data_IF_822958416922
#
_entry.id   IF_822958416922
#
_cell.length_a   1.000
_cell.length_b   1.000
_cell.length_c   1.000
_cell.angle_alpha   90.00
_cell.angle_beta   90.00
_cell.angle_gamma   90.00
#
_symmetry.space_group_name_H-M   'P 1'
#
loop_
_entity.id
_entity.type
_entity.pdbx_description
1 polymer ?
#
# COMPACT_ATOMS: atom_id res chain seq x y z
N UNK A 1 14.51 -24.79 -10.12
CA UNK A 1 13.73 -26.18 -10.16
C UNK A 1 12.23 -25.38 -10.21
N UNK A 2 11.17 -26.11 -10.60
CA UNK A 2 9.70 -25.94 -11.24
C UNK A 2 9.42 -25.79 -9.37
N UNK A 3 9.67 -26.47 -8.24
CA UNK A 3 9.17 -25.72 -6.77
C UNK A 3 9.57 -24.13 -7.16
N UNK A 4 10.97 -23.76 -7.17
CA UNK A 4 10.72 -22.41 -6.95
C UNK A 4 9.62 -21.46 -7.96
N UNK A 5 9.20 -22.09 -9.24
CA UNK A 5 8.52 -21.19 -9.89
C UNK A 5 6.61 -21.31 -9.73
N UNK A 6 6.21 -22.57 -8.85
CA UNK A 6 5.35 -22.35 -8.54
C UNK A 6 5.04 -21.84 -6.84
N UNK A 7 6.14 -21.66 -5.90
CA UNK A 7 5.81 -20.84 -5.06
C UNK A 7 6.24 -19.02 -5.36
N UNK A 8 6.99 -18.93 -6.38
CA UNK A 8 6.59 -17.23 -6.80
C UNK A 8 5.14 -16.72 -7.51
N UNK A 9 4.45 -18.31 -8.40
CA UNK A 9 3.71 -18.15 -8.56
C UNK A 9 2.58 -18.08 -7.56
N UNK A 10 2.46 -18.57 -6.41
CA UNK A 10 1.27 -18.70 -5.32
C UNK A 10 1.51 -17.20 -4.91
N UNK A 11 2.60 -17.19 -4.43
CA UNK A 11 3.31 -15.92 -3.68
C UNK A 11 2.60 -14.81 -4.50
N UNK A 12 2.53 -14.39 -5.47
CA UNK A 12 1.98 -13.63 -6.74
C UNK A 12 0.80 -13.24 -6.55
N UNK A 13 0.10 -14.80 -6.48
CA UNK A 13 -1.10 -14.49 -6.32
C UNK A 13 -1.86 -13.99 -5.31
N UNK A 14 -0.90 -14.34 -4.02
CA UNK A 14 -1.85 -14.41 -2.83
C UNK A 14 -1.37 -12.29 -2.66
N UNK A 15 -0.18 -12.31 -2.91
CA UNK A 15 0.22 -10.63 -2.93
C UNK A 15 -0.80 -9.81 -3.84
N UNK A 16 -1.44 -10.07 -5.37
CA UNK A 16 -2.43 -9.60 -6.07
C UNK A 16 -3.99 -9.72 -5.41
N UNK A 17 -4.07 -10.78 -4.38
CA UNK A 17 -5.30 -10.84 -3.71
C UNK A 17 -5.11 -9.51 -2.70
N UNK A 18 -4.23 -9.49 -1.90
CA UNK A 18 -3.76 -8.35 -0.97
C UNK A 18 -4.42 -7.11 -1.42
N UNK A 19 -3.55 -6.71 -2.75
CA UNK A 19 -3.18 -6.02 -3.26
C UNK A 19 -5.29 -5.04 -3.97
N UNK A 20 -5.93 -6.43 -4.49
CA UNK A 20 -7.12 -6.36 -4.80
C UNK A 20 -8.16 -5.96 -3.50
N UNK A 21 -7.73 -6.39 -2.61
CA UNK A 21 -8.74 -6.07 -1.54
C UNK A 21 -9.73 -4.66 -1.15
N UNK A 22 -11.07 -4.90 -1.48
CA UNK A 22 -11.17 -3.36 -0.92
C UNK A 22 -11.47 -2.72 0.39
N UNK A 23 -10.48 -2.59 1.01
CA UNK A 23 -10.02 -2.30 1.59
C UNK A 23 -8.86 -1.63 1.77
N UNK A 24 -8.61 -0.39 2.47
CA UNK A 24 -7.00 -0.06 3.01
C UNK A 24 -6.21 -0.83 3.86
N UNK A 25 -5.17 -1.15 3.15
CA UNK A 25 -3.79 -2.15 3.98
C UNK A 25 -2.79 -1.66 4.14
N UNK A 26 -2.23 -1.27 5.51
CA UNK A 26 -1.38 -0.77 6.11
C UNK A 26 -0.66 -1.35 6.38
N UNK A 27 0.55 -1.62 5.95
CA UNK A 27 2.04 -2.29 6.99
C UNK A 27 2.59 -1.86 7.61
N UNK A 28 2.90 -2.52 8.57
CA UNK A 28 3.37 -1.92 9.95
C UNK A 28 4.73 -2.20 10.40
N UNK A 29 5.73 -1.96 9.83
CA UNK A 29 6.97 -2.05 9.87
C UNK A 29 7.88 -2.25 11.02
N UNK A 30 7.88 -3.32 11.59
CA UNK A 30 8.46 -2.87 12.86
C UNK A 30 9.72 -3.76 13.08
N UNK A 31 10.64 -3.81 11.94
CA UNK A 31 11.70 -4.31 12.05
C UNK A 31 12.33 -4.65 10.47
N UNK A 32 13.45 -5.33 10.25
CA UNK A 32 14.03 -5.40 9.36
C UNK A 32 12.87 -5.85 8.18
N UNK A 33 12.98 -5.32 7.13
CA UNK A 33 11.70 -5.05 5.91
C UNK A 33 12.60 -6.09 5.10
N UNK A 34 13.52 -6.77 4.61
CA UNK A 34 14.49 -7.39 3.36
C UNK A 34 13.55 -8.45 2.78
N UNK A 35 14.12 -8.56 1.15
CA UNK A 35 13.86 -9.67 0.04
C UNK A 35 12.03 -9.60 0.57
N UNK A 36 12.16 -11.00 0.56
CA UNK A 36 10.20 -11.37 0.59
C UNK A 36 9.74 -10.51 1.49
N UNK A 37 10.12 -9.83 2.93
CA UNK A 37 9.58 -9.13 3.32
C UNK A 37 8.99 -7.67 3.15
N UNK A 38 10.07 -7.14 2.10
CA UNK A 38 9.61 -5.80 1.67
C UNK A 38 8.40 -6.45 0.02
N UNK A 39 8.60 -7.40 -0.23
CA UNK A 39 8.13 -7.79 -1.52
C UNK A 39 6.34 -7.64 -0.92
N UNK A 40 6.52 -8.13 -0.14
CA UNK A 40 5.06 -8.18 0.93
C UNK A 40 4.68 -6.74 1.33
N UNK A 41 5.34 -5.89 2.07
CA UNK A 41 5.48 -4.34 2.23
C UNK A 41 4.53 -3.47 0.98
N UNK A 42 5.36 -3.87 0.10
CA UNK A 42 4.99 -3.23 -1.08
C UNK A 42 3.62 -3.56 -1.43
N UNK A 43 2.70 -4.52 -1.54
CA UNK A 43 1.84 -5.13 -1.58
C UNK A 43 0.52 -4.40 -0.74
N UNK A 44 1.16 -3.56 0.08
CA UNK A 44 0.07 -3.03 0.95
C UNK A 44 0.08 -1.46 0.13
N UNK A 45 -1.42 -0.94 0.80
CA UNK A 45 -1.65 0.57 0.13
C UNK A 45 -0.41 1.38 0.80
N UNK A 46 -0.17 1.29 2.45
CA UNK A 46 0.51 2.31 2.71
C UNK A 46 1.27 1.40 3.95
N UNK A 47 2.44 1.97 3.48
CA UNK A 47 3.69 1.53 4.44
C UNK A 47 3.94 2.35 5.45
N UNK A 48 4.14 2.20 6.86
CA UNK A 48 4.71 2.69 8.34
C UNK A 48 5.88 2.34 8.63
N UNK A 49 6.80 2.96 9.28
CA UNK A 49 7.58 2.04 10.12
C UNK A 49 7.93 2.23 10.93
N UNK A 50 8.09 1.39 12.26
CA UNK A 50 9.04 1.95 13.33
C UNK A 50 10.41 2.59 13.12
N UNK A 51 11.13 3.96 13.74
CA UNK A 51 12.50 4.39 13.97
C UNK A 51 13.25 3.30 14.53
N UNK A 52 14.38 3.10 13.89
CA UNK A 52 15.50 2.08 14.37
C UNK A 52 16.47 2.12 13.75
N UNK A 53 17.40 1.08 14.18
CA UNK A 53 18.18 0.55 13.28
C UNK A 53 18.11 -0.46 12.77
N UNK A 54 17.26 -0.52 12.02
CA UNK A 54 16.43 -1.18 10.89
C UNK A 54 16.95 -1.48 9.45
N UNK A 55 16.53 -2.19 8.91
CA UNK A 55 17.28 -2.22 7.11
C UNK A 55 16.36 -2.32 6.38
N UNK A 56 16.28 -2.24 5.10
CA UNK A 56 14.70 -2.29 3.84
C UNK A 56 15.60 -2.62 2.73
N UNK A 57 14.88 -3.36 1.96
CA UNK A 57 15.68 -3.52 0.35
C UNK A 57 15.72 -4.87 0.11
N UNK A 58 15.97 -5.28 -1.38
CA UNK A 58 16.44 -6.22 -1.94
C UNK A 58 17.25 -6.81 -2.42
N UNK A 59 18.09 -7.23 -1.62
CA UNK A 59 19.62 -8.02 -1.76
C UNK A 59 19.81 -8.91 -2.66
N UNK A 60 18.29 -9.76 -3.08
CA UNK A 60 18.49 -10.88 -3.77
C UNK A 60 19.52 -11.51 -5.00
N UNK A 61 20.16 -10.17 -5.68
CA UNK A 61 21.38 -9.98 -6.38
C UNK A 61 22.57 -11.14 -5.58
N UNK A 62 22.46 -11.07 -4.61
CA UNK A 62 23.79 -10.97 -3.80
C UNK A 62 23.95 -13.12 -3.63
N UNK A 63 22.62 -13.20 -3.72
CA UNK A 63 22.00 -15.31 -3.72
C UNK A 63 22.37 -15.72 -5.88
N UNK A 64 22.53 -14.43 -6.64
CA UNK A 64 22.42 -14.72 -8.14
C UNK A 64 21.43 -14.91 -8.11
N UNK A 65 20.10 -14.16 -7.54
CA UNK A 65 18.82 -14.58 -8.30
C UNK A 65 18.62 -12.95 -8.17
N UNK A 66 16.73 -12.51 -8.50
CA UNK A 66 15.52 -11.77 -8.49
C UNK A 66 14.96 -11.87 -7.55
N UNK A 67 14.62 -10.88 -7.17
CA UNK A 67 13.46 -10.47 -5.97
C UNK A 67 11.79 -10.85 -6.94
N UNK A 68 11.82 -12.36 -6.91
CA UNK A 68 10.98 -13.09 -7.64
C UNK A 68 9.23 -13.32 -6.99
N UNK A 69 9.15 -12.78 -5.77
CA UNK A 69 7.48 -12.50 -5.73
C UNK A 69 7.16 -11.05 -5.83
N UNK A 70 7.14 -10.60 -6.95
CA UNK A 70 6.81 -9.14 -7.18
C UNK A 70 7.51 -8.12 -7.06
N UNK A 71 8.87 -8.38 -6.59
CA UNK A 71 9.91 -6.80 -6.02
C UNK A 71 9.97 -6.54 -7.03
N UNK A 72 10.90 -7.06 -8.08
CA UNK A 72 10.91 -5.92 -9.56
C UNK A 72 9.87 -5.12 -9.72
N UNK A 73 8.64 -6.05 -10.16
CA UNK A 73 7.25 -5.29 -10.69
C UNK A 73 6.93 -4.14 -9.73
N UNK A 74 6.87 -4.10 -8.32
CA UNK A 74 6.31 -3.33 -7.51
C UNK A 74 7.85 -2.20 -7.14
N UNK A 75 8.34 -2.52 -6.89
CA UNK A 75 9.60 -1.63 -6.67
C UNK A 75 9.73 -0.04 -7.34
N UNK A 76 9.65 -0.71 -9.24
CA UNK A 76 9.86 -0.12 -10.47
C UNK A 76 8.72 0.82 -10.42
N UNK A 77 7.32 0.42 -9.85
CA UNK A 77 6.08 1.28 -10.04
C UNK A 77 6.34 2.32 -8.67
N UNK A 78 6.81 2.32 -7.34
CA UNK A 78 6.77 3.13 -6.31
C UNK A 78 8.14 3.80 -6.68
N UNK A 79 8.92 3.61 -6.91
CA UNK A 79 10.55 4.77 -6.96
C UNK A 79 11.22 5.03 -8.61
N UNK A 80 10.00 4.30 -9.12
CA UNK A 80 10.67 4.73 -10.58
C UNK A 80 12.02 3.61 -11.28
N UNK A 81 12.28 3.31 -12.33
CA UNK A 81 13.29 2.61 -12.94
C UNK A 81 14.03 2.68 -12.63
N UNK A 82 14.79 4.00 -12.68
CA UNK A 82 15.91 4.32 -12.50
C UNK A 82 16.73 3.60 -11.17
N UNK A 83 15.94 4.34 -9.82
CA UNK A 83 15.94 4.13 -8.68
C UNK A 83 15.56 2.52 -8.62
N UNK A 84 14.97 2.07 -8.64
CA UNK A 84 14.43 0.41 -8.45
C UNK A 84 15.73 -0.36 -9.18
N UNK A 85 16.30 -0.10 -10.45
CA UNK A 85 17.14 -0.63 -10.68
C UNK A 85 18.54 -0.27 -10.32
N UNK A 86 18.85 0.71 -9.71
CA UNK A 86 19.73 1.06 -8.54
C UNK A 86 20.20 0.14 -7.57
N UNK A 87 19.39 0.19 -6.74
CA UNK A 87 18.81 -0.60 -5.42
C UNK A 87 19.09 -2.01 -5.94
N UNK A 88 18.03 -2.84 -6.55
CA UNK A 88 18.24 -3.82 -7.24
C UNK A 88 19.97 -4.68 -7.33
N UNK A 89 20.22 -3.85 -8.27
CA UNK A 89 21.47 -4.63 -8.97
C UNK A 89 22.73 -4.24 -8.27
N UNK A 90 22.45 -3.20 -6.93
CA UNK A 90 23.60 -3.18 -5.77
C UNK A 90 23.49 -4.22 -4.84
N UNK A 91 22.07 -4.52 -4.77
CA UNK A 91 21.52 -5.35 -3.70
C UNK A 91 21.74 -4.32 -2.30
N UNK A 92 21.95 -2.95 -2.28
CA UNK A 92 22.15 -2.86 -1.02
C UNK A 92 20.88 -2.48 -0.23
N UNK A 93 21.39 -2.27 1.36
CA UNK A 93 20.31 -1.90 1.99
C UNK A 93 20.28 -0.55 2.60
N UNK A 94 19.19 0.15 2.53
CA UNK A 94 19.64 1.62 3.70
C UNK A 94 18.28 1.44 5.02
N UNK A 95 17.80 2.80 5.29
CA UNK A 95 16.95 2.69 6.81
C UNK A 95 16.01 2.99 6.01
N UNK A 96 14.97 3.09 7.14
CA UNK A 96 13.85 3.41 6.62
C UNK A 96 13.56 5.06 6.11
N UNK A 97 14.63 5.96 6.86
CA UNK A 97 14.12 7.64 6.37
C UNK A 97 14.46 7.75 5.35
N UNK A 98 15.36 7.06 4.56
CA UNK A 98 16.07 6.87 3.08
C UNK A 98 14.66 6.20 2.59
N UNK A 99 14.40 5.33 3.39
CA UNK A 99 13.06 5.18 2.24
C UNK A 99 11.98 5.98 2.23
N UNK A 100 11.70 6.75 3.20
CA UNK A 100 11.17 7.50 3.33
C UNK A 100 10.69 8.91 1.78
N UNK A 101 12.30 9.25 2.19
CA UNK A 101 13.01 10.18 0.65
C UNK A 101 12.60 10.01 -0.09
N UNK A 102 12.56 8.84 -0.48
CA UNK A 102 12.35 8.02 -2.02
C UNK A 102 10.23 7.55 -1.84
N UNK A 103 9.95 7.74 -0.93
CA UNK A 103 8.60 7.27 -1.17
C UNK A 103 8.27 6.09 -1.04
N UNK A 104 9.48 5.16 -1.01
CA UNK A 104 8.78 3.55 -0.60
C UNK A 104 8.10 3.17 1.03
N UNK A 105 8.47 4.22 1.76
CA UNK A 105 7.60 3.94 2.78
C UNK A 105 6.44 5.41 3.04
N UNK A 106 5.50 5.59 3.74
CA UNK A 106 5.03 7.02 3.98
C UNK A 106 5.34 7.49 5.16
N UNK A 107 5.55 6.84 6.14
CA UNK A 107 6.34 7.53 7.60
C UNK A 107 6.88 6.92 8.30
N UNK A 108 8.11 7.37 9.10
CA UNK A 108 8.63 6.69 10.23
C UNK A 108 8.34 7.08 11.61
N UNK A 109 7.97 7.09 12.32
CA UNK A 109 7.02 6.56 13.66
C UNK A 109 8.40 6.92 14.74
N UNK A 110 8.50 7.30 15.58
CA UNK A 110 9.62 7.76 16.86
C UNK A 110 8.90 6.71 18.46
N UNK A 111 8.53 6.22 18.06
CA UNK A 111 7.31 5.07 18.79
C UNK A 111 8.52 4.48 19.81
N UNK A 112 8.61 4.41 21.02
CA UNK A 112 9.74 3.77 22.24
C UNK A 112 9.43 2.50 22.59
N UNK A 113 8.15 1.86 21.87
CA UNK A 113 8.04 0.23 22.22
C UNK A 113 7.49 -0.57 21.11
N UNK A 114 7.28 -1.45 20.75
CA UNK A 114 6.56 -2.15 19.60
C UNK A 114 4.86 -1.95 20.04
N UNK A 115 4.86 -2.00 21.25
CA UNK A 115 3.34 -2.05 21.73
C UNK A 115 2.68 -0.59 21.21
N UNK A 116 3.50 0.36 21.70
CA UNK A 116 3.14 1.98 21.30
C UNK A 116 3.32 1.96 19.68
N UNK A 117 3.98 1.62 18.90
CA UNK A 117 3.98 1.61 17.54
C UNK A 117 3.10 0.73 16.70
N UNK A 118 2.13 -0.25 17.33
CA UNK A 118 1.65 -0.82 16.99
C UNK A 118 -0.04 -0.11 17.15
N UNK A 119 0.27 0.32 18.59
CA UNK A 119 -1.41 1.25 18.90
C UNK A 119 -0.98 2.75 17.98
N UNK A 120 0.09 3.56 17.24
CA UNK A 120 0.18 4.55 16.95
C UNK A 120 -0.37 4.26 15.18
N UNK A 121 -0.20 2.94 14.87
CA UNK A 121 -0.28 2.31 13.24
C UNK A 121 -1.81 2.59 13.30
N UNK A 122 -2.61 1.93 14.60
CA UNK A 122 -3.76 1.32 14.08
C UNK A 122 -4.85 2.61 14.56
N UNK A 123 -4.35 3.73 15.25
CA UNK A 123 -5.09 5.32 15.66
C UNK A 123 -4.74 5.75 13.98
N UNK A 124 -3.84 5.65 13.30
CA UNK A 124 -3.44 6.15 12.06
C UNK A 124 -4.68 5.16 11.09
N UNK A 125 -4.87 4.01 10.84
CA UNK A 125 -5.61 3.10 10.35
C UNK A 125 -6.95 3.32 10.61
N UNK A 126 -7.57 3.47 11.97
CA UNK A 126 -9.01 3.84 12.32
C UNK A 126 -9.45 5.44 11.89
N UNK A 127 -8.52 6.25 11.30
CA UNK A 127 -8.83 7.34 10.36
C UNK A 127 -9.49 6.86 9.22
N UNK A 128 -9.45 5.74 9.20
CA UNK A 128 -10.20 5.42 7.18
C UNK A 128 -11.26 4.08 7.59
N UNK A 129 -11.66 3.87 8.89
CA UNK A 129 -12.76 2.89 9.28
C UNK A 129 -13.88 4.05 9.67
N UNK A 130 -14.79 3.28 9.85
CA UNK A 130 -16.41 3.92 10.23
C UNK A 130 -16.04 3.92 11.76
N UNK A 131 -16.97 5.19 12.27
CA UNK A 131 -17.34 6.11 11.14
C UNK A 131 -16.91 7.28 10.58
N UNK A 132 -15.65 7.08 10.45
CA UNK A 132 -14.91 8.53 10.58
C UNK A 132 -14.40 8.52 9.13
N UNK A 133 -14.68 7.40 8.10
CA UNK A 133 -14.42 7.62 6.68
C UNK A 133 -15.79 6.49 6.04
N UNK A 134 -16.06 6.60 4.99
CA UNK A 134 -16.73 5.86 3.88
C UNK A 134 -16.34 4.76 3.24
N UNK A 135 -16.20 3.53 3.94
CA UNK A 135 -15.62 2.70 3.45
C UNK A 135 -15.46 2.15 2.63
N UNK A 136 -16.92 2.36 1.29
CA UNK A 136 -17.39 2.26 0.31
C UNK A 136 -16.80 3.17 -0.85
N UNK A 137 -16.23 3.96 -0.55
CA UNK A 137 -15.49 5.13 -1.20
C UNK A 137 -14.21 5.24 -0.92
N UNK A 138 -13.22 4.54 -0.01
CA UNK A 138 -12.22 3.97 0.15
C UNK A 138 -11.61 3.12 -0.85
N UNK A 139 -12.96 1.69 -0.66
CA UNK A 139 -12.63 0.45 -1.49
C UNK A 139 -12.50 0.80 -3.11
N UNK A 140 -13.62 2.03 -3.49
CA UNK A 140 -13.63 2.34 -4.65
C UNK A 140 -12.54 3.48 -5.66
N UNK A 141 -11.70 4.21 -4.12
CA UNK A 141 -10.74 5.11 -4.98
C UNK A 141 -9.42 3.77 -4.78
N UNK A 142 -9.00 3.18 -3.71
CA UNK A 142 -8.43 1.57 -3.88
C UNK A 142 -8.44 1.31 -5.37
N UNK A 143 -9.47 0.54 -5.79
CA UNK A 143 -9.40 -0.10 -6.92
C UNK A 143 -9.21 0.98 -8.44
N UNK A 144 -9.88 2.09 -8.32
CA UNK A 144 -9.83 2.73 -9.66
C UNK A 144 -7.75 3.02 -9.87
N UNK A 145 -7.38 3.44 -8.29
CA UNK A 145 -6.07 3.66 -8.06
C UNK A 145 -5.23 2.74 -8.94
N UNK A 146 -5.46 1.57 -8.08
CA UNK A 146 -4.95 0.17 -8.30
C UNK A 146 -5.01 -0.25 -9.88
N UNK A 147 -6.19 -0.59 -10.74
CA UNK A 147 -6.14 -0.73 -11.58
C UNK A 147 -6.47 0.29 -12.89
N UNK A 148 -5.98 1.56 -12.58
CA UNK A 148 -6.65 2.57 -13.60
C UNK A 148 -4.72 2.77 -13.81
N UNK A 149 -3.96 2.83 -13.41
CA UNK A 149 -2.40 2.55 -13.33
C UNK A 149 -2.10 1.55 -14.13
N UNK A 150 -2.47 0.27 -14.49
CA UNK A 150 -2.40 -0.51 -15.58
C UNK A 150 -3.01 -0.28 -16.53
N UNK A 151 -3.72 0.55 -17.04
CA UNK A 151 -4.71 0.77 -17.99
C UNK A 151 -4.16 1.79 -18.83
N UNK A 152 -5.01 2.00 -20.40
CA UNK A 152 -4.89 3.30 -21.10
C UNK A 152 -5.90 4.63 -20.01
N UNK A 153 -5.16 5.64 -19.87
CA UNK A 153 -5.80 7.13 -19.34
C UNK A 153 -7.58 7.08 -19.87
N UNK A 154 -7.98 6.79 -20.89
CA UNK A 154 -8.91 7.07 -21.42
C UNK A 154 -10.21 5.71 -20.42
N UNK A 155 -9.48 4.02 -20.54
CA UNK A 155 -10.28 3.70 -20.00
C UNK A 155 -10.63 3.62 -18.36
N UNK A 156 -9.24 4.30 -17.63
CA UNK A 156 -9.31 4.51 -16.32
C UNK A 156 -10.26 5.32 -15.83
N UNK A 157 -10.48 6.73 -16.61
CA UNK A 157 -11.52 7.92 -16.68
C UNK A 157 -13.01 7.15 -16.67
N UNK A 158 -13.09 5.90 -17.98
CA UNK A 158 -14.23 5.38 -17.73
C UNK A 158 -14.28 5.10 -16.30
N UNK A 159 -13.60 3.80 -15.61
CA UNK A 159 -13.47 3.05 -14.78
C UNK A 159 -13.84 4.10 -13.47
N UNK A 160 -13.41 5.24 -13.56
CA UNK A 160 -13.22 6.08 -12.49
C UNK A 160 -14.68 6.56 -12.44
N UNK A 161 -15.33 7.08 -13.45
CA UNK A 161 -16.83 7.61 -13.77
C UNK A 161 -17.87 5.93 -13.28
N UNK A 162 -17.65 5.01 -13.72
CA UNK A 162 -18.61 4.24 -12.63
C UNK A 162 -18.53 3.52 -11.85
N UNK A 163 -17.09 3.83 -10.79
CA UNK A 163 -17.16 3.77 -9.54
C UNK A 163 -17.61 5.09 -8.93
N UNK A 164 -17.53 6.02 -9.35
CA UNK A 164 -18.39 7.27 -8.59
C UNK A 164 -19.65 7.49 -8.45
N UNK A 165 -20.16 6.62 -10.09
CA UNK A 165 -21.81 7.01 -10.38
C UNK A 165 -22.30 5.36 -9.02
N UNK A 166 -21.86 4.61 -8.64
CA UNK A 166 -21.88 3.71 -7.86
C UNK A 166 -21.92 4.67 -6.59
N UNK A 167 -21.23 5.28 -6.00
CA UNK A 167 -20.74 5.97 -4.48
C UNK A 167 -22.38 6.76 -4.39
N UNK A 168 -22.49 7.74 -5.77
CA UNK A 168 -23.23 8.79 -5.76
C UNK A 168 -25.10 8.19 -5.30
N UNK A 169 -25.27 6.85 -5.52
CA UNK A 169 -26.17 5.93 -4.71
C UNK A 169 -25.93 5.88 -3.33
N UNK A 170 -24.87 5.59 -2.92
CA UNK A 170 -25.09 5.68 -1.34
C UNK A 170 -25.52 6.58 -0.53
N UNK A 171 -25.77 5.98 0.55
CA UNK A 171 -26.40 6.88 1.70
C UNK A 171 -25.30 7.46 2.33
N UNK A 172 -23.64 6.75 2.06
CA UNK A 172 -22.85 7.65 2.94
C UNK A 172 -22.68 8.70 2.50
N UNK A 173 -22.67 8.68 0.45
CA UNK A 173 -22.33 10.06 -0.41
C UNK A 173 -23.42 10.95 -0.05
N UNK A 174 -24.76 10.48 0.23
CA UNK A 174 -25.71 11.60 0.94
C UNK A 174 -25.55 12.20 2.21
N UNK A 175 -25.03 11.86 2.84
CA UNK A 175 -24.95 11.47 4.60
C UNK A 175 -23.36 13.02 4.02
N UNK A 176 -22.70 12.06 3.59
CA UNK A 176 -21.18 13.31 3.10
C UNK A 176 -21.54 14.64 2.54
N UNK A 177 -22.22 14.81 1.64
CA UNK A 177 -22.66 16.16 0.86
C UNK A 177 -23.49 16.94 1.43
N UNK A 178 -24.78 16.31 2.82
CA UNK A 178 -25.19 16.91 3.57
C UNK A 178 -24.27 17.70 4.06
N UNK A 179 -23.83 16.97 5.39
CA UNK A 179 -22.60 17.26 6.53
C UNK A 179 -21.74 18.54 5.49
N UNK A 180 -21.07 18.45 4.19
CA UNK A 180 -20.28 19.52 3.92
C UNK A 180 -21.18 20.67 3.23
N UNK A 181 -22.34 21.13 2.84
CA UNK A 181 -23.45 21.83 3.03
C UNK A 181 -23.82 22.60 4.53
N UNK A 182 -24.19 21.83 5.41
CA UNK A 182 -24.49 22.30 7.05
C UNK A 182 -22.96 22.49 7.03
N UNK A 183 -21.80 22.52 6.93
CA UNK A 183 -20.75 22.93 7.74
C UNK A 183 -20.28 22.11 8.89
N UNK A 184 -21.13 20.62 8.65
CA UNK A 184 -20.77 19.33 10.39
C UNK A 184 -19.78 18.26 9.83
N UNK A 185 -19.84 17.57 10.93
CA UNK A 185 -18.77 16.46 10.06
C UNK A 185 -19.60 15.45 9.97
N UNK A 186 -19.50 14.28 9.06
CA UNK A 186 -20.01 13.15 8.85
C UNK A 186 -20.52 12.43 9.84
N UNK A 187 -20.86 11.37 9.45
CA UNK A 187 -20.94 10.00 10.44
C UNK A 187 -20.99 9.15 9.34
N UNK A 188 -20.33 8.00 8.90
CA UNK A 188 -20.39 7.31 7.95
C UNK A 188 -21.05 5.62 8.61
N UNK A 189 -21.69 5.12 7.78
CA UNK A 189 -22.77 3.67 7.91
C UNK A 189 -21.96 2.35 7.32
N UNK A 190 -21.38 3.02 5.85
CA UNK A 190 -20.79 1.84 4.67
C UNK A 190 -21.95 1.27 4.18
N UNK A 191 -23.00 2.14 4.41
CA UNK A 191 -23.88 1.95 3.15
C UNK A 191 -24.36 2.58 1.81
#
# INVERSE_FOLDING_TARGET
PRYKYFFCLHANETLSRLEQTPKLVVAALNGHTVGGGLEIAMAADIRIARKGNFQVGLPEVSLGVLAGTGGTARLSRLVGKAKSMEIMVTGRKFQFEEAKDMALVHDVYDSMSLEEFRQDVLDYAGQFSLPFAAAKAIGNIKRSVQSGLEIPLEYHLALERELQSDLFQSDDAKAGIAAYVDKKTPKFTGQ
#
